data_IF_627098497202
#
_entry.id   IF_627098497202
#
_cell.length_a   1.000
_cell.length_b   1.000
_cell.length_c   1.000
_cell.angle_alpha   90.00
_cell.angle_beta   90.00
_cell.angle_gamma   90.00
#
_symmetry.space_group_name_H-M   'P 1'
#
loop_
_entity.id
_entity.type
_entity.pdbx_description
1 polymer ?
#
# COMPACT_ATOMS: atom_id res chain seq x y z
N UNK A 1 -13.16 -6.56 -14.08
CA UNK A 1 -12.02 -6.14 -14.17
C UNK A 1 -11.56 -5.50 -12.96
N UNK A 2 -10.11 -4.91 -12.80
CA UNK A 2 -9.21 -5.17 -11.91
C UNK A 2 -8.40 -3.37 -11.88
N UNK A 3 -8.96 -2.65 -10.36
CA UNK A 3 -8.19 -1.55 -10.54
C UNK A 3 -6.88 -1.87 -9.16
N UNK A 4 -5.84 -1.46 -9.63
CA UNK A 4 -4.97 -1.03 -8.73
C UNK A 4 -5.04 0.63 -8.68
N UNK A 5 -5.32 1.20 -7.19
CA UNK A 5 -5.75 2.33 -6.42
C UNK A 5 -4.88 2.96 -5.60
N UNK A 6 -4.31 4.32 -5.89
CA UNK A 6 -3.25 4.77 -5.22
C UNK A 6 -4.09 5.54 -4.43
N UNK A 7 -3.82 5.80 -2.91
CA UNK A 7 -4.00 7.15 -2.11
C UNK A 7 -3.55 7.78 -1.08
N UNK A 8 -3.56 8.62 -0.66
CA UNK A 8 -2.71 8.90 0.79
C UNK A 8 -3.73 8.82 1.92
N UNK A 9 -5.05 8.92 1.81
CA UNK A 9 -5.85 9.19 3.16
C UNK A 9 -7.26 7.77 2.64
N UNK A 10 -7.29 7.34 3.89
CA UNK A 10 -8.46 6.09 4.16
C UNK A 10 -9.14 6.20 5.45
N UNK A 11 -10.75 5.96 5.26
CA UNK A 11 -11.18 5.45 6.56
C UNK A 11 -10.97 4.40 7.42
N UNK A 12 -10.79 4.53 8.61
CA UNK A 12 -11.30 5.55 9.21
C UNK A 12 -10.34 6.72 9.89
N UNK A 13 -8.86 6.86 9.78
CA UNK A 13 -7.77 7.09 10.62
C UNK A 13 -7.22 8.23 10.04
N UNK A 14 -7.83 8.56 8.51
CA UNK A 14 -7.21 9.86 8.05
C UNK A 14 -8.46 10.29 7.26
N UNK A 15 -9.08 10.97 7.61
CA UNK A 15 -10.67 11.54 7.66
C UNK A 15 -10.62 12.99 7.30
N UNK A 16 -10.02 13.76 6.11
CA UNK A 16 -10.46 14.73 5.23
C UNK A 16 -11.77 14.33 4.65
N UNK A 17 -12.18 15.73 3.56
CA UNK A 17 -12.91 15.32 2.31
C UNK A 17 -12.13 14.42 1.56
N UNK A 18 -11.61 14.37 0.91
CA UNK A 18 -10.81 13.37 0.14
C UNK A 18 -10.59 11.79 0.73
N UNK A 19 -10.16 12.07 1.86
CA UNK A 19 -10.64 10.13 2.45
C UNK A 19 -11.86 10.01 2.21
N UNK A 20 -13.25 11.16 2.32
CA UNK A 20 -14.31 10.44 2.69
C UNK A 20 -14.53 10.16 0.74
N UNK A 21 -14.49 11.23 -0.41
CA UNK A 21 -14.73 10.85 -1.32
C UNK A 21 -13.80 9.46 -1.95
N UNK A 22 -12.64 9.31 -1.37
CA UNK A 22 -11.66 8.04 -1.92
C UNK A 22 -12.55 6.72 -1.48
N UNK A 23 -13.08 6.22 -0.35
CA UNK A 23 -14.16 5.56 0.46
C UNK A 23 -15.26 5.75 -1.25
N UNK A 24 -16.14 6.71 -1.36
CA UNK A 24 -17.36 6.88 -1.56
C UNK A 24 -16.61 6.51 -3.25
N UNK A 25 -16.26 6.79 -3.86
CA UNK A 25 -15.94 6.24 -5.18
C UNK A 25 -15.75 4.77 -5.22
N UNK A 26 -14.43 4.49 -4.14
CA UNK A 26 -14.36 2.75 -4.18
C UNK A 26 -15.53 1.86 -4.10
N UNK A 27 -16.24 2.00 -2.79
CA UNK A 27 -17.63 1.55 -2.85
C UNK A 27 -18.42 1.85 -3.99
N UNK A 28 -18.72 2.60 -4.31
CA UNK A 28 -19.97 3.10 -5.59
C UNK A 28 -19.10 2.08 -7.34
N UNK A 29 -17.94 2.19 -7.36
CA UNK A 29 -17.11 1.55 -8.33
C UNK A 29 -17.39 -0.32 -7.97
N UNK A 30 -17.38 -0.56 -6.51
CA UNK A 30 -17.39 -1.80 -6.35
C UNK A 30 -18.64 -2.51 -6.22
N UNK A 31 -19.89 -1.19 -6.10
CA UNK A 31 -21.30 -1.66 -5.90
C UNK A 31 -21.67 -1.47 -7.77
N UNK A 32 -21.44 -1.38 -8.35
CA UNK A 32 -21.44 -1.17 -9.94
C UNK A 32 -21.17 -2.70 -10.49
N UNK A 33 -20.58 -3.41 -9.70
CA UNK A 33 -20.10 -4.51 -9.77
C UNK A 33 -19.06 -5.06 -10.98
N UNK A 34 -18.55 -6.46 -11.03
CA UNK A 34 -17.36 -6.73 -11.78
C UNK A 34 -15.95 -5.86 -11.14
N UNK A 35 -16.01 -5.62 -10.53
CA UNK A 35 -14.54 -4.92 -9.86
C UNK A 35 -13.76 -5.51 -8.85
N UNK A 36 -12.78 -5.68 -9.16
CA UNK A 36 -11.61 -6.26 -8.29
C UNK A 36 -10.92 -4.66 -7.54
N UNK A 37 -10.71 -4.33 -6.71
CA UNK A 37 -9.83 -3.26 -5.96
C UNK A 37 -8.55 -3.42 -5.45
N UNK A 38 -7.55 -2.95 -5.13
CA UNK A 38 -6.63 -3.20 -4.69
C UNK A 38 -6.10 -1.38 -4.44
N UNK A 39 -6.74 -1.02 -3.18
CA UNK A 39 -6.19 0.02 -2.61
C UNK A 39 -4.96 0.12 -2.00
N UNK A 40 -3.81 1.34 -2.98
CA UNK A 40 -2.60 1.13 -1.68
C UNK A 40 -2.44 2.52 -0.93
N UNK A 41 -2.64 2.16 0.66
CA UNK A 41 -2.17 3.80 1.37
C UNK A 41 -1.01 3.41 2.01
N UNK A 42 -0.29 4.63 2.55
CA UNK A 42 1.24 4.68 3.24
C UNK A 42 1.26 4.03 4.68
N UNK A 43 0.37 3.99 5.05
CA UNK A 43 0.32 3.28 6.35
C UNK A 43 -0.79 2.77 7.27
N UNK A 44 -1.26 1.34 7.29
CA UNK A 44 -2.46 0.91 7.79
C UNK A 44 -2.62 0.85 8.97
N UNK A 45 -3.57 0.54 10.09
CA UNK A 45 -3.92 0.42 11.10
C UNK A 45 -4.33 -0.86 11.97
N UNK A 46 -4.78 -1.33 10.75
CA UNK A 46 -5.37 -3.09 10.49
C UNK A 46 -6.81 -3.55 10.55
N UNK A 47 -7.62 -2.18 11.03
CA UNK A 47 -9.02 -2.25 10.89
C UNK A 47 -9.85 -1.60 9.95
N UNK A 48 -9.03 -1.38 8.70
CA UNK A 48 -9.62 -0.64 7.53
C UNK A 48 -10.52 -1.92 6.72
N UNK A 49 -11.72 -1.22 6.50
CA UNK A 49 -12.79 -1.74 5.83
C UNK A 49 -12.11 -2.68 4.42
N UNK A 50 -11.95 -3.93 4.38
CA UNK A 50 -11.52 -5.10 3.69
C UNK A 50 -13.02 -5.45 2.61
N UNK A 51 -13.75 -5.13 2.69
CA UNK A 51 -14.86 -5.56 2.40
C UNK A 51 -15.58 -5.59 1.06
N UNK A 52 -14.69 -4.11 0.55
CA UNK A 52 -14.79 -3.57 -0.47
C UNK A 52 -13.68 -3.00 -1.92
N UNK A 53 -12.23 -3.85 -1.02
CA UNK A 53 -11.49 -3.62 -1.66
C UNK A 53 -10.20 -4.25 -0.41
N UNK A 54 -9.04 -4.69 -1.88
CA UNK A 54 -7.75 -5.39 -0.91
C UNK A 54 -6.49 -4.14 -0.43
N UNK A 55 -6.80 -3.88 0.78
CA UNK A 55 -5.89 -2.72 1.52
C UNK A 55 -4.33 -3.14 1.56
N UNK A 56 -3.36 -2.23 0.83
CA UNK A 56 -2.10 -2.63 1.02
C UNK A 56 -1.35 -1.72 1.53
N UNK A 57 -0.76 -1.46 2.35
CA UNK A 57 0.18 -0.62 2.61
C UNK A 57 1.63 -0.39 2.64
N UNK A 58 1.61 0.88 2.23
CA UNK A 58 3.16 0.80 1.39
C UNK A 58 4.33 0.62 2.93
N UNK A 59 3.90 0.85 4.01
CA UNK A 59 5.04 0.63 5.45
C UNK A 59 4.92 -0.77 4.60
N UNK A 60 4.49 -1.98 4.37
CA UNK A 60 4.23 -3.38 4.19
C UNK A 60 4.97 -3.88 3.24
N UNK A 61 5.18 -2.87 1.96
CA UNK A 61 6.31 -2.88 0.75
C UNK A 61 7.64 -3.47 0.98
N UNK A 62 8.08 -4.88 0.90
CA UNK A 62 9.63 -4.32 0.96
C UNK A 62 10.04 -4.08 -0.12
N UNK A 63 11.68 -3.10 0.31
CA UNK A 63 11.96 -2.13 -1.17
C UNK A 63 13.63 -2.57 -1.05
N UNK A 64 14.45 -3.08 -0.13
CA UNK A 64 15.36 -3.64 -0.06
C UNK A 64 14.91 -5.47 0.29
N UNK A 65 15.76 -6.12 -0.17
CA UNK A 65 15.87 -7.73 -0.40
C UNK A 65 16.27 -8.20 1.42
N UNK A 66 15.38 -9.13 2.20
CA UNK A 66 15.78 -9.10 3.26
C UNK A 66 15.46 -10.64 3.72
N UNK A 67 16.72 -11.92 4.39
CA UNK A 67 16.94 -13.36 3.94
C UNK A 67 15.67 -13.44 5.43
N UNK A 68 14.20 -13.49 5.08
CA UNK A 68 13.68 -13.45 6.77
C UNK A 68 12.49 -14.81 6.51
N UNK A 69 12.16 -15.40 7.25
CA UNK A 69 11.36 -16.43 7.05
C UNK A 69 9.85 -16.14 7.68
N UNK A 70 8.77 -16.57 6.72
CA UNK A 70 7.17 -16.46 6.74
C UNK A 70 6.73 -16.41 7.56
N UNK A 71 7.12 -16.99 9.22
CA UNK A 71 6.68 -16.89 10.36
C UNK A 71 6.77 -15.52 11.27
N UNK A 72 7.69 -15.04 10.49
CA UNK A 72 8.64 -13.81 11.52
C UNK A 72 7.80 -12.57 10.66
N UNK A 73 7.69 -12.75 9.02
CA UNK A 73 6.52 -12.18 8.76
C UNK A 73 5.22 -11.96 8.60
N UNK A 74 4.75 -12.98 9.37
CA UNK A 74 3.37 -13.28 10.13
C UNK A 74 3.22 -12.49 11.12
N UNK A 75 4.08 -12.85 12.04
CA UNK A 75 4.42 -12.09 13.09
C UNK A 75 4.36 -10.36 13.22
N UNK A 76 5.03 -9.79 12.09
CA UNK A 76 5.39 -8.79 12.11
C UNK A 76 4.25 -7.73 11.08
N UNK A 77 3.78 -8.40 10.05
CA UNK A 77 2.91 -7.48 9.44
C UNK A 77 1.40 -8.29 8.96
N UNK A 78 0.97 -9.54 9.16
CA UNK A 78 -0.07 -10.47 9.64
C UNK A 78 -1.47 -9.62 9.92
N UNK A 79 -0.93 -8.73 10.72
CA UNK A 79 -2.41 -7.89 10.74
C UNK A 79 -3.03 -7.39 9.68
N UNK A 80 -1.97 -6.61 8.72
CA UNK A 80 -1.77 -5.55 8.00
C UNK A 80 -2.29 -6.12 6.81
N UNK A 81 -1.24 -6.64 6.56
CA UNK A 81 -1.10 -7.43 4.60
C UNK A 81 -0.64 -8.76 5.34
N UNK A 82 -1.01 -9.70 4.18
CA UNK A 82 -1.24 -11.22 3.82
C UNK A 82 0.31 -11.22 3.68
N UNK A 83 0.89 -12.30 4.76
CA UNK A 83 2.48 -12.74 4.35
C UNK A 83 3.02 -13.01 3.05
N UNK A 84 1.69 -13.90 1.99
CA UNK A 84 2.71 -14.37 0.51
C UNK A 84 2.61 -13.36 0.19
N UNK A 85 1.26 -12.10 0.37
CA UNK A 85 1.85 -10.83 -0.89
C UNK A 85 3.13 -10.32 -0.31
N UNK A 86 4.00 -10.27 1.20
CA UNK A 86 5.17 -9.21 1.16
C UNK A 86 5.92 -10.71 0.70
N UNK A 87 6.21 -11.51 0.21
CA UNK A 87 7.16 -12.28 -0.07
C UNK A 87 6.86 -12.09 -1.92
N UNK A 88 5.95 -12.10 -2.35
CA UNK A 88 5.62 -11.88 -3.94
C UNK A 88 5.97 -10.53 -4.56
N UNK A 89 5.89 -9.48 -3.56
CA UNK A 89 6.58 -8.06 -3.22
C UNK A 89 8.03 -8.14 -3.45
N UNK A 90 8.88 -8.84 -2.56
CA UNK A 90 9.94 -8.62 -2.41
C UNK A 90 11.22 -9.63 -3.56
N UNK A 91 10.10 -10.23 -4.47
CA UNK A 91 10.40 -11.41 -5.89
C UNK A 91 10.43 -10.01 -6.73
N UNK A 92 10.02 -9.02 -6.75
CA UNK A 92 9.74 -7.59 -7.81
C UNK A 92 10.18 -7.02 -7.39
N UNK A 93 11.16 -6.44 -6.46
CA UNK A 93 11.85 -5.48 -6.00
C UNK A 93 12.84 -5.01 -7.49
N UNK A 94 12.50 -4.33 -8.12
CA UNK A 94 13.17 -3.22 -9.83
C UNK A 94 14.68 -2.61 -9.48
N UNK A 95 15.10 -2.70 -8.13
CA UNK A 95 16.28 -1.92 -8.23
C UNK A 95 16.88 -2.18 -7.01
N UNK A 96 18.11 -1.18 -6.57
CA UNK A 96 18.74 -1.45 -5.48
C UNK A 96 18.40 -0.48 -4.55
N UNK A 97 18.04 -0.53 -3.40
CA UNK A 97 17.30 0.16 -2.38
C UNK A 97 18.36 0.56 -1.17
N UNK A 98 19.28 -0.41 -1.04
CA UNK A 98 19.77 -0.73 0.15
C UNK A 98 20.63 0.75 0.83
N UNK A 99 20.07 1.47 0.39
CA UNK A 99 20.77 2.68 0.98
C UNK A 99 19.79 3.39 1.79
N UNK A 100 18.73 3.30 1.47
CA UNK A 100 17.40 4.05 2.10
C UNK A 100 17.18 3.27 3.75
N UNK A 101 16.98 4.27 4.23
CA UNK A 101 16.29 3.32 5.89
C UNK A 101 15.16 2.71 5.83
N UNK A 102 15.63 1.68 5.56
CA UNK A 102 14.70 0.47 5.86
C UNK A 102 14.41 -0.35 7.43
N UNK A 103 13.72 -0.91 7.73
CA UNK A 103 13.38 -1.76 8.91
C UNK A 103 13.87 -3.16 8.64
N UNK A 104 13.95 -4.29 9.36
CA UNK A 104 14.19 -5.73 9.71
C UNK A 104 13.60 -6.59 8.38
N UNK A 105 12.34 -5.88 7.80
CA UNK A 105 11.41 -6.52 6.73
C UNK A 105 12.42 -5.69 5.62
N UNK A 106 12.67 -4.73 5.36
CA UNK A 106 13.47 -4.35 4.10
C UNK A 106 12.40 -3.18 3.37
N UNK A 107 11.16 -2.56 4.77
CA UNK A 107 10.10 -1.96 4.03
C UNK A 107 10.38 -0.62 4.78
N UNK A 108 9.93 0.62 4.17
CA UNK A 108 9.85 1.82 4.30
C UNK A 108 9.20 2.17 6.33
N UNK A 109 9.15 2.99 6.44
CA UNK A 109 8.23 3.64 7.74
C UNK A 109 7.75 5.54 6.82
N UNK A 110 6.37 4.92 7.33
CA UNK A 110 5.78 6.47 6.79
C UNK A 110 4.87 6.90 8.07
N UNK A 111 4.99 8.37 8.18
CA UNK A 111 3.97 8.81 8.88
C UNK A 111 2.77 8.40 8.58
N UNK A 112 2.13 8.47 7.76
CA UNK A 112 0.59 8.48 7.55
C UNK A 112 0.26 9.82 7.46
N UNK A 113 0.71 10.79 8.09
CA UNK A 113 0.38 12.01 7.96
C UNK A 113 0.73 13.08 6.78
N UNK A 114 0.45 14.50 6.90
CA UNK A 114 1.16 15.42 5.93
C UNK A 114 2.17 16.35 7.04
N UNK A 115 3.40 15.69 6.90
CA UNK A 115 4.58 15.79 8.05
C UNK A 115 5.23 17.01 7.21
N UNK A 116 6.21 17.84 7.64
CA UNK A 116 7.27 18.45 6.54
C UNK A 116 8.29 17.88 5.75
N UNK A 117 8.38 16.45 5.57
CA UNK A 117 8.76 15.82 5.15
C UNK A 117 8.22 15.44 3.78
N UNK A 118 7.08 15.54 3.76
CA UNK A 118 6.05 15.40 2.51
C UNK A 118 7.18 14.46 1.22
N UNK A 119 7.65 15.44 0.67
CA UNK A 119 8.57 14.96 -0.55
C UNK A 119 9.48 14.29 -0.34
N UNK A 120 9.85 13.63 0.74
CA UNK A 120 10.68 12.27 1.04
C UNK A 120 9.31 10.92 1.26
N UNK A 121 8.58 11.49 1.84
CA UNK A 121 7.47 10.23 1.81
C UNK A 121 7.01 10.43 0.21
N UNK A 122 6.63 11.07 -0.68
CA UNK A 122 6.05 10.88 -1.93
C UNK A 122 7.05 10.35 -2.57
N UNK A 123 8.08 10.62 -2.38
CA UNK A 123 8.83 9.64 -2.80
C UNK A 123 9.42 8.62 -2.35
N UNK A 124 9.30 7.80 -1.29
CA UNK A 124 9.22 6.57 -0.54
C UNK A 124 8.03 5.91 -1.30
N UNK A 125 6.59 6.79 -1.02
CA UNK A 125 5.58 6.07 -1.40
C UNK A 125 5.58 5.81 -3.02
N UNK A 126 6.23 6.55 -4.17
CA UNK A 126 6.45 6.17 -5.49
C UNK A 126 7.33 4.85 -5.46
N UNK A 127 8.58 4.54 -4.92
CA UNK A 127 9.47 3.67 -4.94
C UNK A 127 8.43 2.55 -4.37
N UNK A 128 7.70 2.10 -3.69
CA UNK A 128 6.89 1.13 -3.13
C UNK A 128 5.62 1.05 -4.15
N UNK A 129 5.26 2.27 -5.22
CA UNK A 129 3.90 1.92 -5.87
C UNK A 129 4.94 1.41 -6.96
N UNK A 130 6.07 1.49 -7.34
CA UNK A 130 6.95 0.44 -8.51
C UNK A 130 7.08 -0.42 -8.12
N UNK A 131 7.41 -1.31 -6.62
CA UNK A 131 7.18 -2.42 -7.08
C UNK A 131 5.81 -3.11 -6.75
N UNK A 132 5.15 -2.76 -5.76
CA UNK A 132 3.52 -2.90 -6.20
C UNK A 132 2.81 -3.49 -7.35
N UNK A 133 2.94 -2.84 -8.33
CA UNK A 133 2.73 -2.39 -10.04
C UNK A 133 3.25 -3.26 -10.91
N UNK A 134 4.84 -3.72 -10.42
CA UNK A 134 5.40 -4.91 -11.01
C UNK A 134 4.69 -6.37 -10.35
N UNK A 135 4.20 -6.16 -9.61
CA UNK A 135 3.65 -7.96 -8.62
C UNK A 135 1.98 -8.44 -9.23
N UNK A 136 1.62 -6.68 -8.88
CA UNK A 136 -0.08 -7.25 -9.02
C UNK A 136 -0.45 -7.21 -10.41
N UNK A 137 -1.61 -7.71 -10.98
CA UNK A 137 -2.23 -8.20 -12.21
C UNK A 137 -2.97 -7.14 -11.95
N UNK A 138 -3.53 -5.82 -12.64
CA UNK A 138 -4.78 -4.97 -12.82
C UNK A 138 -4.52 -4.67 -14.05
N UNK A 139 -5.94 -4.22 -14.71
CA UNK A 139 -6.29 -3.46 -16.10
C UNK A 139 -5.94 -2.42 -16.19
N UNK A 140 -6.01 -1.22 -14.99
CA UNK A 140 -5.99 0.15 -14.90
C UNK A 140 -5.27 0.31 -13.52
N UNK A 141 -4.32 1.09 -13.54
CA UNK A 141 -3.99 2.62 -12.56
C UNK A 141 -5.17 3.43 -12.40
N UNK A 142 -5.40 3.98 -11.31
CA UNK A 142 -5.99 4.90 -10.70
C UNK A 142 -5.99 5.70 -9.58
N UNK A 143 -5.77 6.71 -9.77
CA UNK A 143 -4.96 7.73 -8.78
C UNK A 143 -5.81 9.25 -8.79
N UNK A 144 -6.67 9.16 -7.58
CA UNK A 144 -6.89 10.06 -8.01
C UNK A 144 -6.86 11.15 -6.42
N UNK A 145 -6.25 10.34 -5.56
CA UNK A 145 -6.02 10.94 -4.56
C UNK A 145 -4.50 11.14 -3.96
N UNK A 146 -3.26 12.26 -4.48
CA UNK A 146 -2.04 12.78 -5.15
C UNK A 146 -2.31 14.39 -3.84
N UNK A 147 -1.48 14.80 -3.20
CA UNK A 147 -1.08 15.87 -2.27
C UNK A 147 -0.96 17.30 -3.16
#
# INVERSE_FOLDING_TARGET
MKALMFGWEFPPHILGGLGTASYGLTKGMWECGDMEISFVIPKPWGDEEKSFANIIGASQVPIAWRDVNREYVEQRIGKYMDPDLYFRLRDHIYADFNYMRTNDLGCLEFSGRYPDNLLEEINNYSICAGVIARTLDFDIIHSHDWL
#
